data_IF_221814476217
#
_entry.id   IF_221814476217
#
_cell.length_a   1.000
_cell.length_b   1.000
_cell.length_c   1.000
_cell.angle_alpha   90.00
_cell.angle_beta   90.00
_cell.angle_gamma   90.00
#
_symmetry.space_group_name_H-M   'P 1'
#
loop_
_entity.id
_entity.type
_entity.pdbx_description
1 polymer ?
#
# COMPACT_ATOMS: atom_id res chain seq x y z
N UNK A 1 22.55 1.12 21.47
CA UNK A 1 22.76 0.31 20.16
C UNK A 1 22.05 -0.37 20.47
N UNK A 2 20.68 -0.18 19.23
CA UNK A 2 19.47 -1.34 18.64
C UNK A 2 19.71 -2.26 17.83
N UNK A 3 19.63 -3.13 17.59
CA UNK A 3 19.75 -4.35 16.22
C UNK A 3 18.43 -4.48 15.70
N UNK A 4 18.07 -4.21 14.72
CA UNK A 4 16.85 -4.22 13.55
C UNK A 4 17.19 -5.64 13.04
N UNK A 5 16.19 -6.22 12.98
CA UNK A 5 16.18 -8.00 12.44
C UNK A 5 15.10 -7.90 11.80
N UNK A 6 14.86 -8.27 10.39
CA UNK A 6 14.19 -9.07 9.98
C UNK A 6 12.82 -9.98 10.62
N UNK A 7 12.00 -10.07 10.44
CA UNK A 7 10.96 -11.12 11.06
C UNK A 7 11.51 -12.60 10.31
N UNK A 8 11.25 -14.10 10.55
CA UNK A 8 11.52 -15.09 10.29
C UNK A 8 10.46 -15.52 8.90
N UNK A 9 11.60 -15.35 7.96
CA UNK A 9 10.78 -16.44 6.67
C UNK A 9 10.95 -17.62 6.03
N UNK A 10 9.99 -18.42 5.34
CA UNK A 10 9.65 -20.02 5.44
C UNK A 10 10.42 -20.21 4.01
N UNK A 11 10.23 -18.89 3.45
CA UNK A 11 10.32 -19.48 1.77
C UNK A 11 11.53 -18.78 1.53
N UNK A 12 12.42 -18.25 2.07
CA UNK A 12 13.99 -18.02 1.44
C UNK A 12 14.16 -16.45 2.11
N UNK A 13 15.33 -15.99 1.44
CA UNK A 13 15.51 -14.48 1.94
C UNK A 13 14.72 -13.74 2.17
N UNK A 14 14.45 -12.77 2.67
CA UNK A 14 13.36 -11.89 2.17
C UNK A 14 13.81 -10.77 1.48
N UNK A 15 12.88 -9.66 0.27
CA UNK A 15 13.34 -8.97 -0.18
C UNK A 15 13.33 -7.59 0.78
N UNK A 16 14.81 -7.31 1.17
CA UNK A 16 14.87 -6.19 2.49
C UNK A 16 14.57 -5.25 2.60
N UNK A 17 13.51 -5.00 3.16
CA UNK A 17 12.88 -3.69 3.61
C UNK A 17 13.00 -3.04 4.73
N UNK A 18 14.49 -3.34 5.20
CA UNK A 18 15.10 -2.48 6.79
C UNK A 18 14.15 -1.72 7.63
N UNK A 19 13.22 -1.60 8.18
CA UNK A 19 12.71 -0.69 8.99
C UNK A 19 12.38 -0.24 10.16
N UNK A 20 11.63 0.01 10.99
CA UNK A 20 12.40 0.36 12.44
C UNK A 20 10.71 1.37 12.75
N UNK A 21 10.66 1.12 14.10
CA UNK A 21 9.59 1.77 14.94
C UNK A 21 9.69 1.39 16.36
N UNK A 22 10.11 2.37 17.28
CA UNK A 22 10.22 2.31 18.48
C UNK A 22 10.40 3.55 19.28
N UNK A 23 9.98 3.06 20.78
CA UNK A 23 9.20 4.33 21.40
C UNK A 23 11.07 5.05 22.38
N UNK A 24 11.25 6.16 22.88
CA UNK A 24 12.86 6.58 22.67
C UNK A 24 12.49 7.15 24.48
N UNK A 25 12.83 6.93 25.45
CA UNK A 25 12.77 7.38 26.63
C UNK A 25 13.98 8.31 26.55
N UNK A 26 14.10 9.81 26.54
CA UNK A 26 15.22 10.23 26.25
C UNK A 26 15.22 11.36 27.70
N UNK A 27 15.70 10.85 28.73
CA UNK A 27 16.16 11.90 29.64
C UNK A 27 17.41 13.09 29.99
N UNK A 28 17.31 12.87 28.97
CA UNK A 28 18.29 14.30 28.24
C UNK A 28 17.82 15.50 27.85
N UNK A 29 18.35 16.61 28.14
CA UNK A 29 18.21 18.04 27.15
C UNK A 29 19.05 17.87 25.62
N UNK A 30 20.43 17.27 26.15
CA UNK A 30 21.10 17.28 24.93
C UNK A 30 20.70 16.11 23.73
N UNK A 31 21.15 16.49 22.66
CA UNK A 31 21.11 15.21 21.92
C UNK A 31 22.00 13.72 22.35
N UNK A 32 20.62 12.66 21.76
CA UNK A 32 21.44 11.33 22.10
C UNK A 32 21.87 10.48 20.59
N UNK A 33 23.09 10.36 20.56
CA UNK A 33 23.45 9.49 19.21
C UNK A 33 22.99 8.18 19.74
N UNK A 34 21.91 6.94 18.84
CA UNK A 34 21.60 6.01 18.46
C UNK A 34 22.11 5.27 17.57
N UNK A 35 22.87 4.54 17.94
CA UNK A 35 23.38 3.30 16.83
C UNK A 35 22.36 2.05 16.58
N UNK A 36 21.77 2.12 14.88
CA UNK A 36 20.99 1.16 14.42
C UNK A 36 22.51 -0.02 13.83
N UNK A 37 21.89 -1.05 14.04
CA UNK A 37 22.76 -1.96 13.58
C UNK A 37 22.04 -2.99 12.54
N UNK A 38 21.52 -2.82 11.64
CA UNK A 38 21.05 -3.82 10.25
C UNK A 38 20.76 -5.56 10.39
N UNK A 39 21.92 -5.84 11.22
CA UNK A 39 22.09 -7.49 10.94
C UNK A 39 22.46 -8.08 9.62
N UNK A 40 23.28 -6.70 9.15
CA UNK A 40 23.95 -7.63 7.55
C UNK A 40 23.43 -6.99 6.35
N UNK A 41 21.97 -6.30 6.62
CA UNK A 41 21.54 -5.56 5.66
C UNK A 41 21.42 -3.85 6.14
N UNK A 42 21.02 -3.46 4.64
CA UNK A 42 21.45 -1.30 4.59
C UNK A 42 20.20 -0.76 5.04
N UNK A 43 21.21 0.21 5.62
CA UNK A 43 20.34 1.25 5.96
C UNK A 43 19.36 1.74 4.99
N UNK A 44 18.26 1.93 5.22
CA UNK A 44 17.32 2.34 4.34
C UNK A 44 16.15 3.49 3.95
N UNK A 45 15.54 3.49 5.66
CA UNK A 45 14.74 4.57 5.72
C UNK A 45 15.22 5.49 6.65
N UNK A 46 15.08 6.77 6.66
CA UNK A 46 15.69 7.76 7.31
C UNK A 46 14.35 8.11 8.18
N UNK A 47 14.86 8.18 9.56
CA UNK A 47 14.29 8.60 10.46
C UNK A 47 12.83 9.59 10.74
N UNK A 48 11.87 9.07 11.04
CA UNK A 48 10.72 10.30 11.49
C UNK A 48 10.56 10.43 12.80
N UNK A 49 10.57 11.28 13.87
CA UNK A 49 9.83 11.48 15.19
C UNK A 49 8.88 11.74 15.01
N UNK A 50 7.86 11.47 16.18
CA UNK A 50 6.53 12.26 16.81
C UNK A 50 6.84 12.84 18.22
N UNK A 51 6.28 13.64 18.88
CA UNK A 51 6.83 13.98 19.99
C UNK A 51 4.67 14.00 20.91
N UNK A 52 4.09 13.66 20.30
CA UNK A 52 2.45 13.54 20.23
C UNK A 52 1.69 12.12 19.87
N UNK A 53 2.53 10.99 20.37
CA UNK A 53 2.03 9.69 19.92
C UNK A 53 1.61 9.64 18.96
N UNK A 54 2.37 9.93 17.79
CA UNK A 54 1.79 9.41 16.43
C UNK A 54 0.83 10.69 15.83
N UNK A 55 0.74 11.23 16.63
CA UNK A 55 -0.26 12.05 15.98
C UNK A 55 0.32 13.67 14.87
N UNK A 56 1.32 13.29 15.04
CA UNK A 56 2.07 14.39 13.75
C UNK A 56 3.44 13.94 13.72
N UNK A 57 4.24 13.67 13.14
CA UNK A 57 5.52 13.13 12.36
C UNK A 57 6.13 14.68 11.58
N UNK A 58 7.31 14.30 12.04
CA UNK A 58 8.21 15.55 11.62
C UNK A 58 9.97 14.44 11.21
N UNK A 59 10.22 14.65 9.85
CA UNK A 59 11.61 14.03 9.23
C UNK A 59 12.66 14.20 9.94
N UNK A 60 13.76 13.85 10.30
CA UNK A 60 14.90 14.21 10.58
C UNK A 60 15.89 14.85 9.65
N UNK A 61 16.48 15.85 9.80
CA UNK A 61 17.51 15.72 8.87
C UNK A 61 18.64 14.88 8.10
N UNK A 62 18.88 15.15 7.22
CA UNK A 62 20.08 13.96 6.88
C UNK A 62 21.48 14.42 7.69
N UNK A 63 21.73 15.57 8.07
CA UNK A 63 22.73 15.97 9.01
C UNK A 63 22.57 15.04 10.38
N UNK A 64 21.38 14.53 11.02
CA UNK A 64 20.89 13.49 11.85
C UNK A 64 21.41 12.47 11.62
N UNK A 65 21.84 11.79 10.20
CA UNK A 65 22.04 10.06 10.31
C UNK A 65 23.34 10.19 9.44
N UNK A 66 24.36 9.51 10.21
CA UNK A 66 25.22 9.13 9.43
C UNK A 66 25.35 7.62 9.28
N UNK A 67 25.41 7.53 8.15
CA UNK A 67 25.54 5.93 7.49
C UNK A 67 27.03 5.45 7.20
N UNK A 68 27.32 4.23 8.32
CA UNK A 68 29.11 3.92 8.35
C UNK A 68 29.18 3.32 6.32
N UNK A 69 30.78 2.88 6.33
CA UNK A 69 30.80 2.85 5.06
C UNK A 69 30.18 1.18 3.99
N UNK A 70 29.87 0.73 5.06
CA UNK A 70 29.62 -0.88 4.53
C UNK A 70 27.85 -0.62 4.75
N UNK A 71 27.00 0.32 4.76
CA UNK A 71 26.16 0.73 4.83
C UNK A 71 24.77 0.20 5.88
N UNK A 72 25.64 -0.75 6.63
CA UNK A 72 25.26 -1.97 8.02
C UNK A 72 25.06 -0.93 9.01
N UNK A 73 25.26 -0.07 9.11
CA UNK A 73 25.14 0.66 10.44
C UNK A 73 25.32 1.73 10.57
N UNK A 74 23.80 2.37 10.90
CA UNK A 74 23.49 4.10 11.13
C UNK A 74 23.31 4.52 12.15
N UNK A 75 24.33 5.92 12.71
CA UNK A 75 24.00 6.79 13.74
C UNK A 75 22.80 7.27 13.58
N UNK A 76 21.94 7.42 14.55
CA UNK A 76 21.33 8.85 14.38
C UNK A 76 21.24 9.17 15.27
N UNK A 77 21.11 10.67 15.15
CA UNK A 77 21.04 11.99 16.73
C UNK A 77 19.47 12.24 16.93
N UNK A 78 19.11 11.86 17.90
CA UNK A 78 17.85 12.03 18.73
C UNK A 78 18.44 13.49 19.04
N UNK A 79 16.69 14.10 18.92
CA UNK A 79 16.59 15.48 19.66
C UNK A 79 16.25 15.27 21.17
N UNK A 80 16.65 15.82 22.40
CA UNK A 80 16.68 15.66 23.59
C UNK A 80 15.67 16.24 23.80
N UNK A 81 14.51 15.84 25.28
CA UNK A 81 13.61 16.40 25.82
C UNK A 81 13.17 15.76 27.16
N UNK A 82 12.44 16.32 28.04
CA UNK A 82 11.42 15.54 28.82
C UNK A 82 10.48 14.30 28.46
N UNK A 83 10.05 14.46 27.03
CA UNK A 83 8.68 13.56 26.37
C UNK A 83 9.14 12.19 26.10
N UNK A 84 8.76 11.02 26.33
CA UNK A 84 9.09 10.31 24.89
C UNK A 84 8.83 10.37 23.46
N UNK A 85 9.96 10.03 23.36
CA UNK A 85 9.88 10.15 21.20
C UNK A 85 9.91 8.66 20.52
N UNK A 86 8.57 8.95 19.68
CA UNK A 86 8.63 8.12 18.61
C UNK A 86 9.14 7.89 17.54
N UNK A 87 10.05 6.81 17.26
CA UNK A 87 11.19 7.07 15.92
C UNK A 87 10.71 6.23 15.36
N UNK A 88 10.61 6.37 14.09
CA UNK A 88 9.98 5.32 12.75
C UNK A 88 10.78 5.69 11.50
N UNK A 89 11.24 4.77 10.84
CA UNK A 89 11.26 5.14 8.92
C UNK A 89 11.01 5.28 8.27
N UNK A 90 9.41 5.76 8.65
CA UNK A 90 7.82 6.14 8.20
C UNK A 90 7.21 6.95 9.01
N UNK A 91 6.32 7.44 8.42
CA UNK A 91 4.92 7.96 9.54
C UNK A 91 4.38 6.82 9.70
N UNK A 92 4.00 6.25 10.96
CA UNK A 92 3.33 4.87 11.27
C UNK A 92 1.86 4.91 10.69
N UNK A 93 1.20 4.06 10.11
CA UNK A 93 -0.08 3.65 9.97
C UNK A 93 -0.01 2.44 10.59
N UNK A 94 -1.22 2.26 11.98
CA UNK A 94 -1.33 1.06 11.98
C UNK A 94 -2.55 0.20 12.07
N UNK A 95 -2.80 -0.90 12.27
CA UNK A 95 -4.73 -1.55 11.92
C UNK A 95 -5.18 -0.62 12.59
N UNK A 96 -5.51 -0.05 13.41
CA UNK A 96 -6.05 0.62 14.68
C UNK A 96 -6.42 1.98 13.73
N UNK A 97 -5.20 2.57 13.20
CA UNK A 97 -5.42 3.74 12.55
C UNK A 97 -6.49 3.41 11.22
N UNK A 98 -6.10 2.23 10.62
CA UNK A 98 -6.64 1.85 9.12
C UNK A 98 -8.25 1.80 9.36
N UNK A 99 -8.75 1.17 10.68
CA UNK A 99 -9.74 0.89 11.42
C UNK A 99 -10.77 2.40 11.78
N UNK A 100 -10.08 3.25 12.37
CA UNK A 100 -10.11 4.34 12.40
C UNK A 100 -10.94 5.45 11.08
N UNK A 101 -9.93 4.82 9.99
CA UNK A 101 -10.05 5.92 8.72
C UNK A 101 -11.38 5.33 7.80
N UNK A 102 -11.25 4.07 8.13
CA UNK A 102 -12.20 2.74 7.11
C UNK A 102 -13.66 3.55 7.54
N UNK A 103 -14.09 3.52 9.30
CA UNK A 103 -15.49 3.32 10.01
C UNK A 103 -15.09 4.92 9.60
N UNK A 104 -14.70 5.83 9.52
CA UNK A 104 -14.93 7.69 8.44
C UNK A 104 -15.12 7.85 7.06
N UNK A 105 -14.72 7.00 6.92
CA UNK A 105 -14.87 6.76 4.92
C UNK A 105 -16.35 6.03 5.05
N UNK A 106 -17.17 4.63 5.32
CA UNK A 106 -18.01 4.57 5.57
C UNK A 106 -18.92 4.94 5.94
N UNK A 107 -18.78 5.82 7.29
CA UNK A 107 -19.92 6.62 7.93
C UNK A 107 -20.01 8.20 6.65
N UNK A 108 -18.87 8.84 6.11
CA UNK A 108 -18.97 9.49 5.31
C UNK A 108 -19.63 9.50 3.90
N UNK A 109 -19.94 8.42 3.80
CA UNK A 109 -20.06 7.90 1.99
C UNK A 109 -21.12 6.81 1.56
N UNK A 110 -21.81 6.46 3.20
CA UNK A 110 -22.62 5.11 3.27
C UNK A 110 -22.01 3.84 3.04
N UNK A 111 -21.05 4.19 2.31
CA UNK A 111 -20.12 2.36 2.47
C UNK A 111 -20.80 1.36 3.07
N UNK A 112 -20.24 -0.24 2.73
CA UNK A 112 -20.63 -1.24 3.69
C UNK A 112 -19.02 -1.51 4.20
N UNK A 113 -18.88 -1.93 5.24
CA UNK A 113 -17.52 -2.85 6.06
C UNK A 113 -18.10 -4.21 5.54
N UNK A 114 -17.54 -4.92 5.05
CA UNK A 114 -17.40 -6.08 4.71
C UNK A 114 -16.46 -7.13 5.50
N UNK A 115 -16.73 -8.08 6.68
CA UNK A 115 -15.62 -8.87 6.87
C UNK A 115 -15.64 -10.10 5.97
N UNK A 116 -14.14 -10.41 4.93
CA UNK A 116 -13.99 -11.04 4.18
C UNK A 116 -13.01 -12.54 5.17
N UNK A 117 -12.73 -12.11 5.67
CA UNK A 117 -11.80 -13.40 6.53
C UNK A 117 -11.62 -13.38 7.65
N UNK A 118 -10.18 -13.80 8.07
CA UNK A 118 -9.59 -13.65 9.26
C UNK A 118 -8.12 -13.87 8.92
N UNK A 119 -7.17 -13.44 9.47
CA UNK A 119 -5.62 -13.44 9.05
C UNK A 119 -5.23 -14.29 10.31
N UNK A 120 -4.03 -14.85 10.15
CA UNK A 120 -3.11 -15.76 11.04
C UNK A 120 -3.59 -15.45 12.16
N UNK A 121 -3.50 -14.85 12.92
CA UNK A 121 -3.43 -14.06 14.28
C UNK A 121 -5.36 -13.78 14.98
N UNK A 122 -6.10 -13.71 13.95
CA UNK A 122 -7.52 -13.92 13.93
C UNK A 122 -7.40 -12.12 13.81
N UNK A 123 -7.13 -11.42 13.24
CA UNK A 123 -7.45 -10.05 12.85
C UNK A 123 -8.51 -9.92 11.85
N UNK A 124 -9.68 -9.08 11.58
CA UNK A 124 -11.00 -9.27 10.29
C UNK A 124 -9.66 -8.50 9.59
N UNK A 125 -10.38 -9.50 7.93
CA UNK A 125 -9.65 -8.63 7.09
C UNK A 125 -10.91 -8.77 5.89
N UNK A 126 -10.93 -7.18 5.85
CA UNK A 126 -12.01 -6.28 5.74
C UNK A 126 -11.95 -5.41 3.95
N UNK A 127 -13.38 -5.61 3.21
CA UNK A 127 -13.26 -5.07 2.47
C UNK A 127 -14.75 -3.99 2.95
N UNK A 128 -14.26 -2.47 1.97
CA UNK A 128 -15.24 -1.02 1.99
C UNK A 128 -16.25 -1.40 0.94
N UNK A 129 -16.63 -1.35 0.88
CA UNK A 129 -17.83 -1.40 -0.48
C UNK A 129 -19.02 -0.71 -0.70
N UNK A 130 -19.37 -0.08 -1.58
CA UNK A 130 -20.53 0.69 -2.49
C UNK A 130 -20.85 0.54 -4.22
N UNK A 131 -22.16 0.66 -4.40
CA UNK A 131 -22.68 0.38 -5.80
C UNK A 131 -23.55 -0.93 -5.08
N UNK A 132 -24.19 -0.95 -6.28
CA UNK A 132 -25.93 -1.82 -6.26
C UNK A 132 -25.11 -3.04 -6.64
N UNK A 133 -25.78 -4.28 -5.15
CA UNK A 133 -25.44 -5.84 -6.07
C UNK A 133 -25.98 -6.12 -7.81
N UNK A 134 -26.03 -5.42 -8.32
CA UNK A 134 -27.06 -5.81 -9.73
C UNK A 134 -25.57 -5.15 -10.45
N UNK A 135 -24.73 -4.21 -9.97
CA UNK A 135 -23.90 -3.37 -11.37
C UNK A 135 -23.54 -4.52 -12.55
N UNK A 136 -23.35 -4.16 -13.31
CA UNK A 136 -22.63 -4.59 -14.35
C UNK A 136 -21.37 -3.95 -14.25
N UNK A 137 -20.21 -3.40 -13.64
CA UNK A 137 -19.00 -3.31 -13.55
C UNK A 137 -18.51 -3.27 -11.95
N UNK A 138 -17.12 -3.87 -12.22
CA UNK A 138 -17.14 -3.24 -10.91
C UNK A 138 -15.12 -2.64 -10.81
N UNK A 139 -14.75 -1.86 -9.72
CA UNK A 139 -13.58 -1.68 -9.55
C UNK A 139 -12.99 -2.29 -8.37
N UNK A 140 -11.76 -2.67 -8.44
CA UNK A 140 -11.39 -3.14 -7.35
C UNK A 140 -9.78 -2.29 -6.91
N UNK A 141 -9.29 -2.19 -6.13
CA UNK A 141 -8.36 -1.48 -5.20
C UNK A 141 -7.73 -1.78 -3.86
N UNK A 142 -6.56 -2.35 -3.50
CA UNK A 142 -6.21 -3.13 -2.88
C UNK A 142 -4.41 -1.87 -2.30
N UNK A 143 -4.53 -2.30 -0.96
CA UNK A 143 -3.04 -2.12 -0.13
C UNK A 143 -2.93 -2.58 0.98
N UNK A 144 -1.79 -2.15 1.41
CA UNK A 144 -1.36 -2.81 3.16
C UNK A 144 -0.74 -4.25 2.59
N UNK A 145 0.04 -4.66 1.45
CA UNK A 145 0.44 -6.38 1.68
C UNK A 145 1.54 -6.25 2.22
N UNK A 146 2.35 -5.35 2.59
CA UNK A 146 3.74 -5.05 3.07
C UNK A 146 3.71 -4.19 3.69
N UNK A 147 4.30 -3.93 5.54
CA UNK A 147 4.01 -3.65 6.30
C UNK A 147 4.63 -2.04 6.34
N UNK A 148 5.86 -1.74 5.75
CA UNK A 148 6.68 -0.73 5.74
C UNK A 148 6.26 0.36 4.80
N UNK A 149 5.25 -0.22 3.65
CA UNK A 149 4.90 0.70 2.38
C UNK A 149 3.77 1.48 2.83
N UNK A 150 4.06 2.57 3.48
CA UNK A 150 3.35 3.33 4.23
C UNK A 150 3.41 4.72 3.02
N UNK A 151 3.47 5.15 2.31
CA UNK A 151 3.64 5.92 1.20
C UNK A 151 2.54 5.26 0.05
N UNK A 152 2.26 4.11 -0.19
CA UNK A 152 0.97 3.41 -0.70
C UNK A 152 0.21 3.23 -0.22
N UNK A 153 -0.28 2.89 1.34
CA UNK A 153 -1.46 3.39 1.78
C UNK A 153 -1.80 4.94 1.96
N UNK A 154 -0.60 5.94 2.12
CA UNK A 154 -1.27 7.11 2.53
C UNK A 154 -1.93 7.84 0.35
N UNK A 155 -1.28 7.06 -0.45
CA UNK A 155 -1.89 6.94 -2.21
C UNK A 155 -3.22 6.37 -2.06
N UNK A 156 -3.43 5.46 -1.67
CA UNK A 156 -4.81 3.91 -1.72
C UNK A 156 -5.61 5.20 -0.83
N UNK A 157 -5.33 5.68 0.31
CA UNK A 157 -6.33 6.98 1.23
C UNK A 157 -6.75 8.16 0.55
N UNK A 158 -6.00 8.52 -0.27
CA UNK A 158 -6.52 10.14 -0.98
C UNK A 158 -6.78 9.60 -2.16
N UNK A 159 -6.50 8.28 -2.83
CA UNK A 159 -7.49 7.93 -3.75
C UNK A 159 -9.32 7.50 -3.82
N UNK A 160 -9.44 6.61 -2.51
CA UNK A 160 -10.44 6.30 -2.13
C UNK A 160 -11.19 7.27 -1.52
N UNK A 161 -10.85 8.30 -1.00
CA UNK A 161 -11.38 9.51 -0.08
C UNK A 161 -11.82 10.71 -1.52
N UNK A 162 -11.33 10.53 -2.52
CA UNK A 162 -10.96 11.15 -3.92
C UNK A 162 -12.26 10.40 -4.41
N UNK A 163 -12.09 9.00 -4.92
CA UNK A 163 -12.93 8.63 -5.67
C UNK A 163 -14.22 8.68 -5.09
N UNK A 164 -14.79 8.31 -4.00
CA UNK A 164 -15.95 8.51 -2.97
C UNK A 164 -16.44 9.94 -3.20
N UNK A 165 -15.62 10.91 -2.91
CA UNK A 165 -16.06 12.46 -3.21
C UNK A 165 -16.45 12.55 -4.35
N UNK A 166 -16.53 12.48 -5.37
CA UNK A 166 -15.87 12.74 -6.86
C UNK A 166 -17.12 11.94 -7.95
N UNK A 167 -16.92 10.93 -7.72
CA UNK A 167 -17.86 9.79 -8.49
C UNK A 167 -19.08 10.20 -8.68
N UNK A 168 -19.55 10.19 -10.11
CA UNK A 168 -21.11 10.91 -10.42
C UNK A 168 -21.94 9.60 -10.05
N UNK A 169 -23.32 10.08 -9.48
CA UNK A 169 -24.42 9.37 -9.51
C UNK A 169 -24.67 8.20 -9.86
N UNK A 170 -24.91 8.29 -11.07
CA UNK A 170 -24.91 7.52 -12.58
C UNK A 170 -23.47 6.77 -12.92
N UNK A 171 -22.90 7.00 -12.37
CA UNK A 171 -21.95 5.79 -12.29
C UNK A 171 -21.77 4.77 -11.39
N UNK A 172 -21.90 5.54 -10.13
CA UNK A 172 -22.19 4.64 -8.91
C UNK A 172 -23.58 3.90 -9.31
N UNK A 173 -24.71 4.11 -9.79
CA UNK A 173 -26.11 3.16 -10.10
C UNK A 173 -25.47 2.05 -10.94
N UNK A 174 -24.10 2.42 -11.61
CA UNK A 174 -24.03 0.76 -12.40
C UNK A 174 -22.84 0.19 -11.85
N UNK A 175 -21.88 0.89 -11.02
CA UNK A 175 -20.43 0.40 -10.82
C UNK A 175 -20.15 0.06 -9.21
N UNK A 176 -20.00 -1.05 -9.06
CA UNK A 176 -19.55 -1.84 -7.72
C UNK A 176 -18.20 -1.37 -7.49
N UNK A 177 -17.84 -0.88 -6.25
CA UNK A 177 -16.79 -0.43 -5.93
C UNK A 177 -16.17 -1.11 -4.75
N UNK A 178 -15.24 -1.63 -4.87
CA UNK A 178 -14.37 -2.92 -3.67
C UNK A 178 -12.96 -2.09 -3.15
N UNK A 179 -12.29 -1.76 -2.10
CA UNK A 179 -11.56 -1.32 -1.67
C UNK A 179 -11.11 -2.25 -0.23
N UNK A 180 -10.27 -2.66 -0.16
CA UNK A 180 -9.54 -3.56 0.82
C UNK A 180 -8.08 -3.02 1.23
N UNK A 181 -8.32 -2.61 2.61
CA UNK A 181 -7.58 -1.04 3.06
C UNK A 181 -5.93 -1.90 3.87
N UNK A 182 -6.32 -2.99 4.01
CA UNK A 182 -5.14 -3.63 4.40
C UNK A 182 -5.42 -5.55 4.15
N UNK A 183 -4.35 -5.99 3.55
CA UNK A 183 -4.38 -7.32 3.41
C UNK A 183 -3.68 -8.10 4.41
N UNK A 184 -2.54 -7.15 5.09
CA UNK A 184 -1.52 -7.75 5.87
C UNK A 184 -1.52 -6.93 7.15
N UNK A 185 -2.78 -7.21 7.97
CA UNK A 185 -2.88 -6.74 9.15
C UNK A 185 -2.04 -7.35 10.33
N UNK A 186 -1.96 -8.57 10.41
CA UNK A 186 -0.96 -9.10 11.05
C UNK A 186 1.25 -8.49 11.28
N UNK A 187 1.30 -8.72 9.66
CA UNK A 187 2.91 -8.02 9.57
C UNK A 187 3.11 -6.44 9.95
N UNK A 188 1.38 -6.20 9.82
CA UNK A 188 1.85 -4.48 10.05
C UNK A 188 1.71 -4.15 11.70
N UNK A 189 1.03 -4.67 11.97
CA UNK A 189 0.77 -5.11 13.57
C UNK A 189 2.39 -5.59 13.70
N UNK A 190 2.72 -6.04 13.77
CA UNK A 190 4.38 -6.51 14.38
C UNK A 190 5.72 -6.03 14.12
N UNK A 191 5.02 -5.12 12.84
CA UNK A 191 6.15 -4.36 11.99
C UNK A 191 7.21 -4.89 11.32
N UNK A 192 6.82 -6.58 10.91
CA UNK A 192 7.77 -6.75 9.52
C UNK A 192 8.22 -5.95 8.62
N UNK A 193 8.91 -6.53 8.27
CA UNK A 193 9.69 -6.09 6.59
C UNK A 193 9.13 -6.43 5.60
N UNK A 194 8.04 -7.35 5.74
CA UNK A 194 7.92 -7.57 3.87
C UNK A 194 7.17 -8.57 4.62
N UNK A 195 6.61 -9.54 5.46
CA UNK A 195 5.82 -11.28 5.63
C UNK A 195 4.75 -10.14 6.35
N UNK A 196 3.89 -11.52 6.09
CA UNK A 196 2.70 -11.93 7.01
C UNK A 196 3.67 -12.57 8.39
N UNK A 197 2.22 -12.95 9.07
CA UNK A 197 3.13 -13.76 10.40
C UNK A 197 3.58 -15.37 10.45
N UNK A 198 3.22 -15.77 8.90
CA UNK A 198 3.65 -16.91 8.82
C UNK A 198 4.72 -17.14 7.91
N UNK A 199 5.34 -16.29 7.47
CA UNK A 199 6.55 -15.48 7.37
C UNK A 199 6.58 -15.67 5.76
N UNK A 200 5.94 -15.29 5.43
CA UNK A 200 5.21 -15.76 3.24
C UNK A 200 5.35 -14.34 2.84
N UNK A 201 5.60 -13.84 2.07
CA UNK A 201 5.20 -12.65 1.11
C UNK A 201 3.85 -12.58 0.51
N UNK A 202 3.24 -11.73 1.27
CA UNK A 202 1.77 -12.39 0.43
C UNK A 202 1.32 -11.76 -0.63
N UNK A 203 2.06 -11.17 -1.32
CA UNK A 203 2.48 -10.57 -2.98
C UNK A 203 3.20 -11.71 -4.01
N UNK A 204 3.04 -12.93 -3.39
CA UNK A 204 4.32 -14.29 -3.69
C UNK A 204 3.23 -15.07 -3.73
N UNK A 205 2.08 -15.27 -2.99
CA UNK A 205 1.03 -16.00 -3.05
C UNK A 205 -0.36 -16.38 -3.52
N UNK A 206 -0.72 -14.87 -4.30
CA UNK A 206 -1.75 -15.19 -4.69
C UNK A 206 -2.47 -16.29 -5.98
N UNK A 207 -1.55 -16.51 -6.33
CA UNK A 207 -1.56 -17.86 -7.23
C UNK A 207 -1.47 -19.03 -6.91
N UNK A 208 -0.95 -19.22 -5.63
CA UNK A 208 -0.41 -20.66 -4.80
C UNK A 208 -2.02 -20.36 -3.52
N UNK A 209 -2.26 -19.46 -3.26
CA UNK A 209 -3.15 -19.25 -2.08
C UNK A 209 -3.18 -19.96 -0.65
N UNK A 210 -1.51 -20.78 -0.37
CA UNK A 210 -1.07 -21.23 0.82
C UNK A 210 -1.62 -20.34 2.02
N UNK A 211 -1.57 -18.66 2.24
CA UNK A 211 -2.11 -17.90 3.50
C UNK A 211 -3.01 -18.00 3.47
N UNK A 212 -3.77 -17.95 4.98
CA UNK A 212 -5.36 -17.62 4.97
C UNK A 212 -5.97 -16.17 4.51
N UNK A 213 -5.46 -15.45 4.77
CA UNK A 213 -5.09 -14.47 4.11
C UNK A 213 -5.45 -13.86 2.36
N UNK A 214 -4.79 -14.88 1.92
CA UNK A 214 -4.74 -14.82 0.17
C UNK A 214 -5.80 -15.56 -0.22
N UNK A 215 -5.89 -16.84 0.32
CA UNK A 215 -7.55 -17.84 0.09
C UNK A 215 -8.44 -16.89 0.40
N UNK A 216 -8.74 -15.69 1.34
CA UNK A 216 -9.90 -15.04 2.20
C UNK A 216 -10.04 -14.11 0.56
N UNK A 217 -8.82 -13.44 0.17
CA UNK A 217 -9.22 -12.45 -0.38
C UNK A 217 -9.42 -12.70 -1.96
N UNK A 218 -8.72 -13.91 -2.22
CA UNK A 218 -9.13 -14.58 -3.39
C UNK A 218 -10.96 -14.90 -3.83
N UNK A 219 -10.97 -15.60 -2.95
CA UNK A 219 -12.15 -15.99 -2.65
C UNK A 219 -13.42 -15.34 -2.63
N UNK A 220 -13.15 -13.83 -1.96
CA UNK A 220 -13.89 -12.90 -1.80
C UNK A 220 -13.67 -11.89 -3.12
N UNK A 221 -13.02 -11.99 -3.96
CA UNK A 221 -12.68 -11.11 -5.00
C UNK A 221 -12.92 -11.76 -6.14
N UNK A 222 -12.89 -12.88 -6.32
CA UNK A 222 -13.72 -14.18 -7.57
C UNK A 222 -14.95 -13.88 -7.24
N UNK A 223 -15.99 -13.98 -5.94
CA UNK A 223 -17.81 -13.69 -5.72
C UNK A 223 -18.31 -12.35 -6.16
N UNK A 224 -16.96 -11.21 -5.60
CA UNK A 224 -17.39 -10.18 -5.90
C UNK A 224 -17.33 -9.89 -7.79
N UNK A 225 -16.77 -10.27 -8.41
CA UNK A 225 -16.19 -10.24 -9.44
C UNK A 225 -17.71 -10.64 -10.59
N UNK A 226 -17.89 -12.03 -10.27
CA UNK A 226 -18.89 -12.60 -10.83
C UNK A 226 -20.01 -12.09 -11.66
N UNK A 227 -19.92 -12.55 -12.58
CA UNK A 227 -21.05 -11.19 -13.40
C UNK A 227 -20.89 -10.15 -13.92
N UNK A 228 -19.93 -9.41 -13.67
CA UNK A 228 -19.73 -7.99 -13.97
C UNK A 228 -17.86 -7.90 -14.63
N UNK A 229 -18.00 -7.09 -15.50
CA UNK A 229 -16.95 -6.30 -15.93
C UNK A 229 -15.64 -5.78 -14.61
N UNK A 230 -14.62 -6.32 -15.29
CA UNK A 230 -13.48 -5.94 -14.23
C UNK A 230 -13.08 -4.51 -14.63
N UNK A 231 -13.28 -3.47 -14.32
CA UNK A 231 -12.89 -2.48 -15.35
C UNK A 231 -11.36 -1.84 -15.02
N UNK A 232 -10.94 -2.09 -13.95
CA UNK A 232 -9.36 -1.79 -12.90
C UNK A 232 -9.30 -2.44 -11.61
N UNK A 233 -8.52 -2.76 -11.78
CA UNK A 233 -7.58 -3.57 -10.40
C UNK A 233 -6.23 -2.74 -10.26
N UNK A 234 -6.39 -1.99 -8.91
CA UNK A 234 -5.16 -1.25 -8.59
C UNK A 234 -4.62 -1.98 -6.94
N UNK A 235 -3.50 -1.80 -6.92
CA UNK A 235 -2.73 -2.35 -5.76
C UNK A 235 -1.92 -2.23 -5.71
N UNK A 236 -1.62 -0.82 -4.61
CA UNK A 236 -0.97 0.42 -4.04
C UNK A 236 0.12 -0.02 -2.82
N UNK A 237 1.28 -0.29 -3.63
CA UNK A 237 2.82 -0.29 -2.68
C UNK A 237 3.56 0.71 -2.99
N UNK A 238 4.56 0.50 -2.29
CA UNK A 238 6.15 1.57 -1.99
C UNK A 238 7.09 0.52 -2.33
N UNK A 239 7.73 1.51 -3.28
CA UNK A 239 9.43 1.05 -3.31
C UNK A 239 10.51 1.95 -3.13
N UNK A 240 11.84 2.14 -3.81
CA UNK A 240 12.64 3.34 -3.71
C UNK A 240 12.45 4.28 -4.63
N UNK A 241 11.45 4.06 -5.47
CA UNK A 241 11.02 5.13 -6.44
C UNK A 241 9.39 5.11 -7.15
N UNK A 242 8.56 6.43 -7.56
CA UNK A 242 7.38 6.34 -7.89
C UNK A 242 7.24 5.50 -9.21
N UNK A 243 6.51 4.28 -9.52
CA UNK A 243 6.50 3.90 -10.68
C UNK A 243 5.48 2.77 -10.73
N UNK A 244 5.09 2.37 -12.01
CA UNK A 244 3.73 1.22 -11.75
C UNK A 244 3.85 -0.13 -12.60
N UNK A 245 3.83 -1.10 -12.48
CA UNK A 245 4.24 -2.29 -12.92
C UNK A 245 2.92 -2.72 -13.42
N UNK A 246 3.09 -3.67 -14.97
CA UNK A 246 2.04 -3.56 -15.32
C UNK A 246 2.52 -5.21 -16.20
N UNK A 247 0.96 -5.31 -16.83
CA UNK A 247 1.51 -6.84 -18.06
C UNK A 247 1.88 -6.18 -19.24
N UNK A 248 2.32 -6.99 -19.82
CA UNK A 248 3.17 -6.47 -20.58
C UNK A 248 1.80 -5.63 -21.93
N UNK A 249 2.14 -4.85 -22.41
CA UNK A 249 0.83 -3.50 -23.27
C UNK A 249 0.92 -3.97 -24.81
N UNK A 250 2.49 -4.93 -25.04
CA UNK A 250 2.06 -5.91 -27.18
C UNK A 250 1.78 -6.66 -26.58
N UNK A 251 1.61 -7.66 -25.53
CA UNK A 251 0.78 -8.88 -25.55
C UNK A 251 -0.89 -8.36 -25.54
N UNK A 252 -2.02 -9.17 -26.22
CA UNK A 252 -3.18 -8.69 -25.94
C UNK A 252 -3.90 -9.92 -24.75
N UNK A 253 -3.03 -10.08 -23.94
CA UNK A 253 -3.65 -10.88 -22.48
C UNK A 253 -5.11 -10.11 -21.97
N UNK A 254 -5.31 -8.59 -22.39
CA UNK A 254 -6.24 -8.29 -21.38
C UNK A 254 -6.87 -7.04 -22.22
N UNK A 255 -7.58 -5.92 -21.90
CA UNK A 255 -7.95 -4.84 -21.69
C UNK A 255 -7.07 -4.06 -21.75
N UNK A 256 -5.97 -3.10 -21.86
CA UNK A 256 -5.20 -2.33 -21.48
C UNK A 256 -5.96 -1.04 -21.84
N UNK A 257 -6.91 -0.66 -21.86
CA UNK A 257 -7.50 1.08 -22.46
C UNK A 257 -7.38 1.37 -20.94
N UNK A 258 -7.57 0.87 -19.80
CA UNK A 258 -7.84 1.67 -18.37
C UNK A 258 -6.49 2.11 -18.06
N UNK A 259 -4.97 0.79 -18.19
CA UNK A 259 -4.27 0.67 -17.90
C UNK A 259 -3.44 2.24 -18.61
N UNK A 260 -3.45 2.24 -19.90
CA UNK A 260 -3.65 3.42 -21.06
C UNK A 260 -3.84 4.87 -20.33
N UNK A 261 -5.18 4.96 -19.87
CA UNK A 261 -5.73 6.46 -19.18
C UNK A 261 -4.99 6.67 -18.21
N UNK A 262 -5.11 5.45 -16.89
CA UNK A 262 -3.91 5.98 -15.93
C UNK A 262 -2.58 7.07 -16.28
N UNK A 263 -1.89 5.86 -17.41
CA UNK A 263 -0.81 6.42 -18.32
C UNK A 263 -0.55 7.65 -18.56
N UNK A 264 -1.60 8.26 -19.34
CA UNK A 264 -2.03 9.54 -20.30
C UNK A 264 -2.25 10.28 -18.86
N UNK A 265 -2.91 9.95 -17.61
CA UNK A 265 -3.19 11.01 -16.56
C UNK A 265 -1.99 11.07 -15.55
N UNK A 266 -1.33 10.52 -15.65
CA UNK A 266 0.17 10.43 -14.97
C UNK A 266 0.90 10.99 -15.54
N UNK A 267 0.91 10.89 -17.26
CA UNK A 267 1.76 11.64 -17.99
C UNK A 267 1.71 13.07 -17.97
N UNK A 268 0.47 13.63 -18.10
CA UNK A 268 -0.38 14.84 -18.37
C UNK A 268 -0.11 15.39 -16.68
N UNK A 269 -0.31 14.81 -15.12
CA UNK A 269 -0.13 15.73 -14.48
C UNK A 269 1.34 15.53 -13.35
N UNK A 270 2.25 14.80 -13.27
CA UNK A 270 3.08 14.88 -12.66
C UNK A 270 4.28 14.98 -13.61
N UNK A 271 5.16 15.28 -13.03
CA UNK A 271 6.30 15.72 -13.56
C UNK A 271 8.09 15.45 -12.73
N UNK A 272 8.74 14.92 -12.69
CA UNK A 272 8.63 14.01 -13.34
C UNK A 272 7.36 12.76 -13.42
N UNK A 273 7.20 12.37 -14.47
CA UNK A 273 6.26 11.10 -14.88
C UNK A 273 6.67 9.83 -14.31
N UNK A 274 6.26 9.25 -13.72
CA UNK A 274 6.26 7.57 -13.08
C UNK A 274 6.77 7.13 -14.35
N UNK A 275 7.79 6.19 -14.01
CA UNK A 275 8.31 5.05 -15.01
C UNK A 275 7.25 3.88 -14.70
N UNK A 276 7.01 3.38 -15.97
CA UNK A 276 5.95 1.78 -16.40
C UNK A 276 6.90 0.78 -16.83
N UNK A 277 6.80 0.12 -16.21
CA UNK A 277 7.38 -1.06 -15.96
C UNK A 277 6.57 -2.47 -16.42
N UNK A 278 6.59 -3.00 -17.94
CA UNK A 278 5.83 -3.94 -18.67
C UNK A 278 6.51 -5.16 -18.45
N UNK A 279 5.75 -6.34 -18.11
CA UNK A 279 6.23 -7.72 -17.67
C UNK A 279 6.94 -8.13 -16.19
N UNK A 280 6.78 -7.15 -15.49
CA UNK A 280 8.18 -6.95 -14.28
C UNK A 280 7.12 -8.13 -13.49
N UNK A 281 7.86 -9.41 -13.02
CA UNK A 281 7.79 -10.26 -12.44
C UNK A 281 6.22 -11.39 -12.49
N UNK A 282 5.78 -11.25 -14.48
CA UNK A 282 5.07 -11.67 -15.27
C UNK A 282 4.20 -13.34 -14.61
N UNK A 283 5.58 -14.20 -13.99
CA UNK A 283 5.03 -15.74 -13.76
C UNK A 283 4.93 -16.00 -12.19
N UNK A 284 4.94 -14.89 -11.27
CA UNK A 284 5.24 -14.44 -9.67
C UNK A 284 3.86 -14.74 -9.40
N UNK A 285 3.48 -15.37 -8.49
CA UNK A 285 2.04 -14.79 -7.65
C UNK A 285 1.83 -13.90 -6.98
N UNK A 286 1.77 -12.50 -7.75
CA UNK A 286 1.29 -11.27 -7.50
C UNK A 286 0.23 -10.97 -7.77
N UNK A 287 -0.32 -10.32 -6.82
CA UNK A 287 -1.84 -9.49 -6.93
C UNK A 287 -2.53 -9.60 -8.66
N UNK A 288 -1.66 -8.28 -9.37
CA UNK A 288 -1.40 -8.06 -11.09
C UNK A 288 -1.87 -9.28 -11.67
N UNK A 289 -0.65 -10.40 -11.45
CA UNK A 289 -1.13 -11.56 -12.24
C UNK A 289 -2.43 -12.55 -12.04
N UNK A 290 -2.41 -12.72 -10.73
CA UNK A 290 -4.28 -13.36 -10.46
C UNK A 290 -4.77 -12.60 -11.05
N UNK A 291 -5.09 -11.01 -10.79
CA UNK A 291 -6.12 -10.26 -11.30
C UNK A 291 -6.10 -10.60 -12.94
N UNK A 292 -5.10 -10.18 -14.08
CA UNK A 292 -5.03 -10.78 -15.23
C UNK A 292 -5.19 -12.60 -15.34
N UNK A 293 -4.94 -13.34 -14.72
CA UNK A 293 -5.34 -15.07 -15.02
C UNK A 293 -6.68 -15.56 -14.09
N UNK A 294 -6.91 -14.59 -13.64
CA UNK A 294 -8.63 -14.97 -12.75
C UNK A 294 -9.54 -14.28 -13.41
N UNK A 295 -9.23 -12.81 -13.12
CA UNK A 295 -10.41 -11.86 -14.02
C UNK A 295 -10.21 -11.18 -15.00
N UNK A 296 -9.39 -11.69 -15.31
CA UNK A 296 -9.55 -11.03 -17.00
C UNK A 296 -9.13 -9.63 -17.16
N UNK A 297 -8.35 -9.23 -16.15
CA UNK A 297 -8.26 -8.03 -16.56
C UNK A 297 -6.46 -7.55 -16.00
N UNK A 298 -6.23 -6.18 -16.70
CA UNK A 298 -4.78 -5.75 -16.43
C UNK A 298 -4.67 -4.93 -15.32
N UNK A 299 -3.97 -6.04 -14.27
CA UNK A 299 -4.04 -5.79 -13.30
C UNK A 299 -2.52 -4.37 -12.95
N UNK A 300 -2.74 -3.62 -12.26
CA UNK A 300 -1.76 -2.75 -11.81
C UNK A 300 -1.03 -2.61 -10.31
N UNK A 301 0.42 -2.37 -10.65
CA UNK A 301 0.87 -2.29 -8.90
C UNK A 301 1.15 -1.09 -9.30
N UNK A 302 0.83 -0.02 -8.36
CA UNK A 302 1.44 1.63 -7.88
C UNK A 302 2.40 1.67 -6.90
N UNK A 303 2.93 2.04 -7.85
CA UNK A 303 4.63 1.87 -6.31
C UNK A 303 4.48 3.41 -6.15
N UNK A 304 4.34 3.87 -4.74
CA UNK A 304 5.44 4.97 -4.29
C UNK A 304 6.92 5.07 -3.49
N UNK A 305 7.20 6.32 -4.12
CA UNK A 305 8.63 6.26 -3.74
C UNK A 305 8.74 5.80 -1.95
N UNK A 306 9.96 5.41 -1.27
CA UNK A 306 9.57 5.05 0.12
C UNK A 306 9.56 6.85 0.68
N UNK A 307 10.04 7.50 0.11
CA UNK A 307 10.50 9.28 0.30
C UNK A 307 9.53 10.01 -0.45
N UNK A 308 8.31 9.96 -1.11
CA UNK A 308 7.63 10.07 -1.67
C UNK A 308 7.09 11.45 -0.99
N UNK A 309 7.27 12.83 -1.34
CA UNK A 309 6.69 13.98 -0.71
C UNK A 309 5.13 13.82 -0.41
N UNK A 310 4.71 14.61 0.30
CA UNK A 310 3.45 14.62 0.36
C UNK A 310 2.44 15.01 -0.38
N UNK A 311 2.74 15.98 -1.37
CA UNK A 311 2.39 16.82 -2.90
C UNK A 311 2.31 15.28 -3.92
N UNK A 312 3.51 14.81 -3.91
CA UNK A 312 3.36 13.80 -5.15
C UNK A 312 2.40 12.42 -4.51
N UNK A 313 2.29 12.00 -3.31
CA UNK A 313 1.18 10.73 -2.53
C UNK A 313 -0.27 11.44 -3.25
N UNK A 314 -0.22 12.79 -2.80
CA UNK A 314 -1.83 13.26 -3.25
C UNK A 314 -2.31 13.38 -4.72
N UNK A 315 -1.19 13.23 -5.37
CA UNK A 315 -0.95 14.06 -6.61
C UNK A 315 -1.53 12.07 -6.95
N UNK A 316 -1.04 11.05 -6.84
CA UNK A 316 -1.00 9.57 -7.48
C UNK A 316 -2.26 9.27 -7.18
N UNK A 317 -2.27 9.79 -5.94
CA UNK A 317 -3.92 9.47 -5.37
C UNK A 317 -5.34 9.81 -6.28
N UNK A 318 -4.93 10.99 -6.13
CA UNK A 318 -6.33 11.94 -7.24
C UNK A 318 -6.07 11.42 -8.58
N UNK A 319 -4.90 11.55 -9.08
CA UNK A 319 -4.76 11.06 -10.98
C UNK A 319 -5.29 9.47 -10.48
N UNK A 320 -5.31 8.73 -9.76
CA UNK A 320 -5.43 7.38 -10.04
C UNK A 320 -7.06 7.05 -10.09
N UNK A 321 -8.12 8.20 -8.66
CA UNK A 321 -9.23 8.57 -8.78
C UNK A 321 -10.19 8.86 -10.05
N UNK A 322 -9.44 10.29 -10.32
CA UNK A 322 -9.53 10.57 -11.44
C UNK A 322 -9.78 9.87 -13.20
N UNK A 323 -9.16 8.83 -13.12
CA UNK A 323 -8.65 7.91 -14.26
C UNK A 323 -10.04 7.26 -14.22
N UNK A 324 -9.81 5.86 -13.06
CA UNK A 324 -11.17 5.36 -13.07
C UNK A 324 -12.54 6.19 -13.51
N UNK A 325 -13.00 7.20 -12.33
CA UNK A 325 -14.16 8.39 -13.06
C UNK A 325 -14.41 8.06 -14.35
N UNK A 326 -13.32 9.25 -15.34
CA UNK A 326 -12.97 9.59 -16.38
C UNK A 326 -13.33 8.16 -17.34
N UNK A 327 -12.54 6.96 -16.99
CA UNK A 327 -12.88 5.81 -17.63
C UNK A 327 -14.40 5.80 -17.37
N UNK A 328 -14.50 5.09 -16.59
CA UNK A 328 -15.96 4.46 -16.29
C UNK A 328 -17.69 5.78 -16.65
N UNK A 329 -16.84 7.16 -17.33
CA UNK A 329 -17.78 8.04 -17.69
C UNK A 329 -17.96 7.88 -19.19
N UNK A 330 -16.84 7.37 -19.91
CA UNK A 330 -16.84 7.55 -21.17
C UNK A 330 -17.57 6.09 -21.80
N UNK A 331 -16.98 4.99 -21.39
CA UNK A 331 -17.68 3.84 -21.42
C UNK A 331 -19.16 3.59 -20.84
N UNK A 332 -19.62 4.04 -20.20
CA UNK A 332 -21.07 4.40 -19.93
C UNK A 332 -22.40 5.20 -21.29
N UNK A 333 -21.42 5.47 -22.25
CA UNK A 333 -22.15 6.07 -23.31
C UNK A 333 -22.04 5.43 -24.48
N UNK A 334 -21.35 4.01 -24.88
CA UNK A 334 -21.33 3.46 -25.52
C UNK A 334 -21.79 2.20 -26.14
#
# INVERSE_FOLDING_TARGET
MLTVWPEASIAGPINPSPWYAFEADIHSSDPVKLRLDYAGYWHRYFPWISRDNGASWQKLGEDAVTVGDDGHIATVTLPGGPDSLLVAGRPLITPADMSVWSRALVERYGMQRVTYGESLDGRPLEALTIGPDTASRIVIALTGQHPPEQSGVAAFEVFAETLMAEVPAETLADTRFVLLPLVNPDGRARGNWRHNNGGLDLNRDWLNQSQPAIKAVTRYLSQEAEGRDVVAFLDFHSTQKTLVYTPPFEEAYADMSFPQALKNAFDAGIEPAPEWIAGHNAEAGTSKNWALQTLDVAGLTVELGDDAPPAEIESIGRLSAHAVINFLSRTAGE
#
